data_IF_218751628883
#
_entry.id   IF_218751628883
#
_cell.length_a   1.000
_cell.length_b   1.000
_cell.length_c   1.000
_cell.angle_alpha   90.00
_cell.angle_beta   90.00
_cell.angle_gamma   90.00
#
_symmetry.space_group_name_H-M   'P 1'
#
loop_
_entity.id
_entity.type
_entity.pdbx_description
1 polymer ?
#
# COMPACT_ATOMS: atom_id res chain seq x y z
N UNK A 1 19.14 2.20 4.40
CA UNK A 1 18.26 1.47 3.50
C UNK A 1 16.93 0.26 4.10
N UNK A 2 15.68 0.92 4.68
CA UNK A 2 14.76 -0.50 5.42
C UNK A 2 13.93 -0.59 4.90
N UNK A 3 13.23 -1.79 4.93
CA UNK A 3 11.86 -2.74 4.28
C UNK A 3 11.20 -2.90 5.45
N UNK A 4 10.05 -2.45 5.55
CA UNK A 4 9.11 -2.65 6.61
C UNK A 4 7.68 -3.48 5.64
N UNK A 5 7.25 -4.34 6.54
CA UNK A 5 6.23 -5.24 6.03
C UNK A 5 4.71 -5.14 6.57
N UNK A 6 3.65 -4.08 5.65
CA UNK A 6 2.26 -3.28 6.25
C UNK A 6 1.20 -4.53 6.25
N UNK A 7 1.28 -5.51 5.44
CA UNK A 7 0.62 -7.00 4.71
C UNK A 7 1.55 -7.43 4.07
N UNK A 8 0.65 -8.91 3.93
CA UNK A 8 0.82 -9.98 3.27
C UNK A 8 2.00 -10.51 4.16
N UNK A 9 1.71 -10.25 5.11
CA UNK A 9 2.93 -11.33 6.15
C UNK A 9 2.31 -11.81 6.49
N UNK A 10 2.42 -13.19 6.98
CA UNK A 10 1.74 -14.29 8.02
C UNK A 10 -0.08 -14.26 7.03
N UNK A 11 -0.26 -13.67 5.72
CA UNK A 11 -1.72 -13.66 5.34
C UNK A 11 -1.07 -13.28 3.46
N UNK A 12 -2.15 -13.91 2.77
CA UNK A 12 -2.29 -13.58 1.58
C UNK A 12 -2.40 -12.16 1.33
N UNK A 13 -3.43 -11.44 1.70
CA UNK A 13 -3.99 -9.97 1.28
C UNK A 13 -3.39 -8.98 1.73
N UNK A 14 -4.19 -7.90 1.30
CA UNK A 14 -3.61 -7.01 1.86
C UNK A 14 -2.08 -6.65 1.25
N UNK A 15 -1.25 -6.40 0.05
CA UNK A 15 0.09 -6.47 -0.16
C UNK A 15 0.63 -5.03 0.09
N UNK A 16 1.10 -4.67 1.07
CA UNK A 16 1.64 -3.33 1.09
C UNK A 16 3.16 -3.33 2.00
N UNK A 17 3.99 -2.85 1.01
CA UNK A 17 5.14 -2.73 1.67
C UNK A 17 5.93 -0.96 1.71
N UNK A 18 6.49 -0.87 3.11
CA UNK A 18 7.28 0.54 2.80
C UNK A 18 8.67 0.47 2.82
N UNK A 19 9.42 1.07 1.45
CA UNK A 19 10.65 1.04 1.83
C UNK A 19 11.14 2.68 1.70
N UNK A 20 12.55 2.93 2.69
CA UNK A 20 12.29 4.27 3.29
C UNK A 20 14.54 3.91 3.26
N UNK A 21 14.81 4.96 2.23
CA UNK A 21 16.16 5.56 2.24
C UNK A 21 16.18 6.68 2.61
N UNK A 22 17.58 6.95 2.49
CA UNK A 22 18.41 8.39 3.40
C UNK A 22 17.75 9.75 2.49
N UNK A 23 16.86 9.53 1.42
CA UNK A 23 15.97 10.00 0.08
C UNK A 23 15.23 10.49 0.10
N UNK A 24 14.61 9.26 -0.20
CA UNK A 24 13.04 8.99 -0.55
C UNK A 24 12.30 7.98 0.55
N UNK A 25 11.31 7.61 0.02
CA UNK A 25 10.18 6.58 0.98
C UNK A 25 8.93 6.16 -0.22
N UNK A 26 8.94 4.98 -0.97
CA UNK A 26 8.20 4.23 -1.48
C UNK A 26 7.32 3.03 -0.84
N UNK A 27 5.98 3.67 -1.22
CA UNK A 27 5.09 2.22 -0.80
C UNK A 27 5.11 1.30 -1.97
N UNK A 28 5.68 -0.14 -2.25
CA UNK A 28 5.17 -0.68 -2.73
C UNK A 28 3.95 -1.57 -2.80
N UNK A 29 2.50 -1.62 -3.31
CA UNK A 29 1.51 -1.61 -3.86
C UNK A 29 0.77 -1.23 -2.04
N UNK A 30 -0.50 -0.90 -2.38
CA UNK A 30 -1.65 -0.33 -1.41
C UNK A 30 -3.14 -1.42 -1.47
N UNK A 31 -2.83 -2.95 -0.76
CA UNK A 31 -3.51 -3.67 -1.54
C UNK A 31 -4.88 -3.64 -0.32
N UNK A 32 -6.24 -4.28 -0.80
CA UNK A 32 -7.23 -4.41 0.07
C UNK A 32 -6.82 -5.74 1.31
N UNK A 33 -7.08 -6.16 2.35
CA UNK A 33 -7.47 -7.30 2.85
C UNK A 33 -8.08 -7.92 3.02
N UNK A 34 -8.66 -9.40 2.14
CA UNK A 34 -9.86 -10.06 2.04
C UNK A 34 -9.53 -11.18 3.03
N UNK A 35 -10.69 -12.16 3.04
CA UNK A 35 -10.89 -13.32 3.48
C UNK A 35 -11.98 -13.25 5.02
N UNK A 36 -11.07 -13.80 6.11
CA UNK A 36 -12.08 -14.00 7.48
C UNK A 36 -12.19 -12.61 8.01
N UNK A 37 -13.29 -12.03 8.75
CA UNK A 37 -13.51 -11.20 9.67
C UNK A 37 -12.43 -10.11 9.77
N UNK A 38 -11.44 -10.89 10.99
CA UNK A 38 -10.26 -10.38 11.21
C UNK A 38 -9.25 -9.95 10.67
N UNK A 39 -9.26 -10.45 9.53
CA UNK A 39 -7.88 -9.84 8.81
C UNK A 39 -8.47 -8.47 7.54
N UNK A 40 -10.19 -9.27 7.26
CA UNK A 40 -10.89 -7.44 6.83
C UNK A 40 -10.47 -6.60 7.68
N UNK A 41 -11.22 -6.34 8.77
CA UNK A 41 -10.80 -5.40 9.60
C UNK A 41 -9.98 -4.19 9.50
N UNK A 42 -8.59 -5.15 9.19
CA UNK A 42 -7.60 -3.92 9.37
C UNK A 42 -7.99 -3.27 8.05
N UNK A 43 -8.74 -3.03 7.01
CA UNK A 43 -9.28 -2.22 6.17
C UNK A 43 -9.53 -0.96 6.79
N UNK A 44 -9.91 -1.25 7.78
CA UNK A 44 -10.95 0.47 8.27
C UNK A 44 -9.48 1.20 9.33
N UNK A 45 -8.86 0.71 9.91
CA UNK A 45 -7.65 0.91 10.62
C UNK A 45 -6.65 2.28 10.42
N UNK A 46 -5.89 2.77 10.59
CA UNK A 46 -4.88 4.14 10.49
C UNK A 46 -4.10 3.38 9.54
N UNK A 47 -3.24 4.21 8.29
CA UNK A 47 -1.96 3.90 7.59
C UNK A 47 -1.20 3.72 8.85
N UNK A 48 -0.30 2.68 9.15
CA UNK A 48 1.05 2.27 9.99
C UNK A 48 1.82 3.53 9.11
N UNK A 49 1.65 4.21 8.25
CA UNK A 49 2.74 5.24 7.59
C UNK A 49 1.96 6.06 7.17
N UNK A 50 2.19 7.61 7.89
CA UNK A 50 1.13 8.87 7.13
C UNK A 50 1.32 8.97 5.64
N UNK A 51 0.26 9.22 5.17
CA UNK A 51 0.53 8.75 3.55
C UNK A 51 1.23 9.57 2.46
N UNK A 52 0.97 11.22 3.79
CA UNK A 52 1.77 12.32 3.53
C UNK A 52 3.17 12.32 3.48
N UNK A 53 3.42 11.16 3.87
CA UNK A 53 4.99 11.02 4.31
C UNK A 53 5.40 10.08 3.44
N UNK A 54 4.85 9.80 2.09
CA UNK A 54 5.01 8.89 1.10
C UNK A 54 5.27 9.80 0.21
N UNK A 55 6.48 9.43 -0.87
CA UNK A 55 6.93 10.12 -2.35
C UNK A 55 6.59 9.66 -3.08
N UNK A 56 6.22 8.02 -3.20
CA UNK A 56 6.05 7.86 -4.37
C UNK A 56 4.97 6.32 -4.04
N UNK A 57 4.40 5.79 -4.43
CA UNK A 57 3.87 4.55 -4.43
C UNK A 57 4.18 4.04 -6.42
N UNK A 58 4.68 2.25 -6.02
CA UNK A 58 4.72 1.47 -7.19
C UNK A 58 3.37 0.31 -7.04
N UNK A 59 2.35 0.47 -8.08
CA UNK A 59 1.61 -0.43 -7.99
C UNK A 59 2.01 -1.60 -8.93
N UNK A 60 2.54 -3.05 -7.81
CA UNK A 60 2.56 -4.39 -8.92
C UNK A 60 2.20 -4.52 -10.26
N UNK A 61 0.64 -4.45 -10.05
CA UNK A 61 -0.60 -5.27 -11.23
C UNK A 61 -1.57 -4.79 -10.44
N UNK A 62 -3.00 -4.83 -11.29
CA UNK A 62 -4.10 -4.59 -10.84
C UNK A 62 -5.19 -5.64 -9.93
N UNK A 63 -4.47 -6.62 -9.78
CA UNK A 63 -5.04 -7.23 -8.60
C UNK A 63 -5.14 -6.25 -7.00
N UNK A 64 -7.08 -7.08 -6.82
CA UNK A 64 -7.12 -5.82 -5.49
C UNK A 64 -6.66 -5.87 -4.54
N UNK A 65 -5.93 -7.13 -3.87
CA UNK A 65 -5.13 -7.13 -3.01
C UNK A 65 -3.59 -7.08 -3.15
N UNK A 66 -3.59 -5.91 -3.98
CA UNK A 66 -2.27 -4.92 -4.57
C UNK A 66 -2.87 -3.41 -4.48
N UNK A 67 -4.07 -3.31 -4.74
CA UNK A 67 -4.07 -1.84 -5.32
C UNK A 67 -5.31 -1.13 -4.50
N UNK A 68 -6.44 -1.91 -4.14
CA UNK A 68 -7.76 -1.58 -3.49
C UNK A 68 -8.09 -0.83 -1.97
N UNK A 69 -6.56 -0.46 -1.38
CA UNK A 69 -6.68 0.10 -0.69
C UNK A 69 -6.19 1.80 -1.02
N UNK A 70 -5.84 1.65 -2.51
CA UNK A 70 -5.01 3.00 -2.84
C UNK A 70 -6.01 4.37 -2.48
N UNK A 71 -7.28 4.29 -3.09
CA UNK A 71 -8.22 5.19 -2.75
C UNK A 71 -7.99 5.65 -1.56
N UNK A 72 -7.85 4.79 -0.72
CA UNK A 72 -8.00 5.48 0.90
C UNK A 72 -6.63 5.77 1.28
N UNK A 73 -5.62 6.14 0.26
CA UNK A 73 -4.45 6.58 0.53
C UNK A 73 -4.34 7.29 0.34
N UNK A 74 -4.72 7.85 -0.98
CA UNK A 74 -5.61 9.24 -1.57
C UNK A 74 -6.30 10.03 -0.26
N UNK A 75 -7.23 9.65 0.04
CA UNK A 75 -8.33 10.39 0.72
C UNK A 75 -7.78 10.74 2.18
N UNK A 76 -6.86 9.91 2.42
CA UNK A 76 -6.30 10.28 3.76
C UNK A 76 -4.48 11.11 3.41
N UNK A 77 -4.28 11.86 2.20
CA UNK A 77 -3.50 12.65 2.01
C UNK A 77 -2.26 12.35 1.53
N UNK A 78 -2.29 11.23 0.74
CA UNK A 78 -0.99 10.87 -0.53
C UNK A 78 -1.44 11.92 -1.55
N UNK A 79 0.01 12.50 -2.04
CA UNK A 79 -0.28 13.19 -3.05
C UNK A 79 1.38 13.47 -4.11
N UNK A 80 1.71 12.03 -3.73
CA UNK A 80 3.16 11.54 -4.23
C UNK A 80 2.60 11.22 -5.63
N UNK A 81 4.00 10.70 -6.35
CA UNK A 81 3.72 9.56 -7.65
C UNK A 81 3.49 8.50 -7.72
N UNK A 82 2.58 8.04 -8.88
CA UNK A 82 2.17 6.65 -9.24
C UNK A 82 2.86 6.06 -9.94
N UNK A 83 3.12 4.89 -9.67
CA UNK A 83 4.25 4.02 -10.93
C UNK A 83 3.61 2.65 -11.06
N UNK A 84 3.24 2.50 -12.68
CA UNK A 84 2.40 1.16 -12.85
C UNK A 84 2.34 1.33 -14.22
N UNK A 85 2.56 -0.22 -14.65
CA UNK A 85 2.28 -0.55 -16.29
C UNK A 85 1.45 -0.08 -17.04
N UNK A 86 1.75 0.61 -18.19
CA UNK A 86 -0.03 1.00 -19.12
C UNK A 86 -1.18 -0.47 -18.59
N UNK A 87 -1.37 -1.75 -18.97
CA UNK A 87 -2.10 -2.22 -18.76
C UNK A 87 -2.43 -2.48 -17.19
N UNK A 88 -1.91 -2.19 -16.14
CA UNK A 88 -2.55 -1.87 -14.71
C UNK A 88 -3.24 -0.37 -14.57
N UNK A 89 -3.00 0.49 -15.53
CA UNK A 89 -3.40 1.62 -15.37
C UNK A 89 -4.72 1.88 -15.76
#
# INVERSE_FOLDING_TARGET
MKLRFLGAAGTVTGSCFYLETAQSSILVDCGLFQGTKDIRERNYGSFLVPPRNIDAVLITHAHIDHCGLFPKLVKYGFQGRVYATYPTV
#
